data_IF_343129763863
#
_entry.id   IF_343129763863
#
_cell.length_a   1.000
_cell.length_b   1.000
_cell.length_c   1.000
_cell.angle_alpha   90.00
_cell.angle_beta   90.00
_cell.angle_gamma   90.00
#
_symmetry.space_group_name_H-M   'P 1'
#
loop_
_entity.id
_entity.type
_entity.pdbx_description
1 polymer ?
#
# COMPACT_ATOMS: atom_id res chain seq x y z
N UNK A 1 2.34 9.97 22.05
CA UNK A 1 3.39 9.50 21.00
C UNK A 1 2.78 9.28 19.73
N UNK A 2 3.38 9.84 18.64
CA UNK A 2 3.07 9.27 17.33
C UNK A 2 3.19 8.51 16.94
N UNK A 3 2.36 7.67 16.52
CA UNK A 3 2.84 5.92 15.58
C UNK A 3 3.40 6.37 14.28
N UNK A 4 4.50 5.72 13.81
CA UNK A 4 4.90 5.42 12.78
C UNK A 4 4.71 4.67 11.97
N UNK A 5 4.48 5.16 11.03
CA UNK A 5 3.81 3.71 9.67
C UNK A 5 4.30 3.93 8.52
N UNK A 6 4.41 2.63 7.62
CA UNK A 6 4.87 2.65 6.55
C UNK A 6 2.75 1.98 5.74
N UNK A 7 2.59 2.35 4.70
CA UNK A 7 1.43 1.99 4.28
C UNK A 7 1.50 1.67 2.98
N UNK A 8 1.50 -0.06 2.32
CA UNK A 8 1.48 -0.81 1.43
C UNK A 8 0.20 -0.70 0.92
N UNK A 9 -0.12 -0.15 -0.02
CA UNK A 9 -1.79 -0.23 -0.57
C UNK A 9 -1.76 -0.33 -2.00
N UNK A 10 -2.87 -0.38 -2.59
CA UNK A 10 -3.17 -0.60 -4.04
C UNK A 10 -3.90 0.80 -4.76
N UNK A 11 -3.45 1.73 -4.43
CA UNK A 11 -5.07 3.00 -4.55
C UNK A 11 -5.97 2.83 -5.31
N UNK A 12 -6.81 2.81 -4.48
CA UNK A 12 -8.27 2.68 -5.01
C UNK A 12 -8.74 3.89 -3.90
N UNK A 13 -9.93 3.99 -4.04
CA UNK A 13 -10.90 5.26 -3.46
C UNK A 13 -10.93 5.20 -1.53
N UNK A 14 -10.87 3.73 -1.22
CA UNK A 14 -11.00 3.76 -0.03
C UNK A 14 -9.24 3.85 0.65
N UNK A 15 -8.25 3.34 -0.31
CA UNK A 15 -6.46 3.58 -0.02
C UNK A 15 -6.76 5.32 0.23
N UNK A 16 -6.88 6.35 -0.75
CA UNK A 16 -7.13 7.40 -1.09
C UNK A 16 -7.05 8.32 0.00
N UNK A 17 -8.64 7.58 1.12
CA UNK A 17 -8.83 7.95 1.97
C UNK A 17 -8.11 7.46 3.25
N UNK A 18 -7.64 6.34 3.55
CA UNK A 18 -6.49 5.93 4.34
C UNK A 18 -5.27 6.74 4.17
N UNK A 19 -4.96 7.08 2.56
CA UNK A 19 -3.23 8.24 2.77
C UNK A 19 -4.11 9.67 3.28
N UNK A 20 -5.46 9.67 2.66
CA UNK A 20 -5.88 11.51 3.21
C UNK A 20 -5.94 11.53 5.06
N UNK A 21 -6.20 9.86 5.83
CA UNK A 21 -6.03 10.16 7.06
C UNK A 21 -4.79 9.86 7.97
N UNK A 22 -4.07 9.73 7.06
CA UNK A 22 -2.34 8.77 7.47
C UNK A 22 -1.81 10.47 7.22
N UNK A 23 -1.95 11.02 6.86
CA UNK A 23 -0.87 12.45 6.35
C UNK A 23 -2.00 13.62 7.12
N UNK A 24 -3.23 13.47 7.33
CA UNK A 24 -3.75 14.23 8.17
C UNK A 24 -3.69 14.14 10.12
N UNK A 25 -3.45 12.81 10.15
CA UNK A 25 -3.61 12.80 11.34
C UNK A 25 -2.76 13.30 12.53
N UNK A 26 -2.58 13.80 13.26
CA UNK A 26 -1.42 14.44 13.89
C UNK A 26 -0.76 13.08 15.24
N UNK A 27 -1.56 12.01 15.28
CA UNK A 27 -1.32 10.63 16.05
C UNK A 27 -0.36 9.82 14.91
N UNK A 28 0.14 10.44 13.26
CA UNK A 28 0.90 9.75 12.90
C UNK A 28 1.45 9.84 11.97
N UNK A 29 2.55 9.62 12.03
CA UNK A 29 4.04 9.74 10.68
C UNK A 29 3.92 8.66 9.91
N UNK A 30 3.58 9.74 8.91
CA UNK A 30 3.95 8.55 7.51
C UNK A 30 4.93 8.39 7.12
N UNK A 31 5.84 7.45 7.09
CA UNK A 31 7.79 7.12 6.33
C UNK A 31 7.81 6.99 4.95
N UNK A 32 6.55 6.18 4.84
CA UNK A 32 6.76 5.99 3.28
C UNK A 32 5.19 5.37 2.85
N UNK A 33 5.60 5.11 1.27
CA UNK A 33 4.01 4.45 0.83
C UNK A 33 4.88 3.26 -0.29
N UNK A 34 4.22 2.41 -0.43
CA UNK A 34 4.79 1.19 -1.25
C UNK A 34 3.30 0.80 -1.94
N UNK A 35 3.07 0.42 -3.38
CA UNK A 35 2.05 -0.13 -3.68
C UNK A 35 2.42 -1.49 -4.21
N UNK A 36 1.21 -2.10 -4.37
CA UNK A 36 1.08 -3.37 -5.61
C UNK A 36 0.17 -2.98 -6.14
N UNK A 37 0.00 -3.94 -6.94
CA UNK A 37 -0.83 -4.74 -8.05
C UNK A 37 -2.31 -4.80 -6.89
N UNK A 38 -3.48 -4.67 -7.38
CA UNK A 38 -4.79 -4.90 -6.96
C UNK A 38 -5.97 -4.53 -7.09
N UNK A 39 -6.48 -3.45 -6.71
CA UNK A 39 -7.53 -2.69 -7.46
C UNK A 39 -7.40 -2.18 -8.78
N UNK A 40 -6.19 -2.21 -9.21
CA UNK A 40 -5.32 -1.53 -10.60
C UNK A 40 -4.43 -2.52 -10.88
N UNK A 41 -3.86 -1.86 -11.94
CA UNK A 41 -2.16 -2.44 -13.05
C UNK A 41 -1.51 -1.81 -11.64
N UNK A 42 -0.55 -2.22 -11.44
CA UNK A 42 0.69 -1.84 -10.86
C UNK A 42 1.43 -0.44 -11.16
N UNK A 43 1.17 -0.18 -12.22
CA UNK A 43 1.70 1.57 -12.86
C UNK A 43 0.65 2.40 -12.83
N UNK A 44 -0.76 2.05 -12.52
CA UNK A 44 -1.48 2.76 -12.00
C UNK A 44 -1.54 2.87 -11.22
N UNK A 45 -1.87 1.75 -10.07
CA UNK A 45 -1.90 2.21 -8.47
C UNK A 45 -0.21 3.40 -7.81
N UNK A 46 0.91 2.81 -8.37
CA UNK A 46 1.99 3.85 -8.20
C UNK A 46 1.63 5.08 -8.74
N UNK A 47 0.99 5.62 -9.92
CA UNK A 47 0.49 6.68 -10.26
C UNK A 47 -0.37 7.58 -9.23
N UNK A 48 -1.44 7.08 -9.07
CA UNK A 48 -2.43 6.89 -8.37
C UNK A 48 -1.70 7.37 -6.92
N UNK A 49 -1.13 6.65 -6.15
CA UNK A 49 -0.40 6.95 -4.82
C UNK A 49 0.58 8.51 -4.77
N UNK A 50 1.12 8.49 -5.86
CA UNK A 50 2.14 9.91 -6.68
C UNK A 50 0.91 10.87 -6.53
N UNK A 51 -0.57 10.73 -7.43
CA UNK A 51 -0.86 12.19 -7.04
C UNK A 51 -1.73 12.11 -6.07
N UNK A 52 -2.20 11.52 -5.38
CA UNK A 52 -2.67 11.41 -3.50
C UNK A 52 -1.29 12.43 -2.69
N UNK A 53 -0.01 11.87 -2.98
CA UNK A 53 0.88 12.40 -2.20
C UNK A 53 0.75 13.58 -2.89
N UNK A 54 0.78 14.34 -3.87
CA UNK A 54 0.74 15.32 -4.66
C UNK A 54 -0.64 16.29 -4.36
N UNK A 55 -1.82 15.81 -4.01
CA UNK A 55 -2.79 16.55 -3.94
C UNK A 55 -2.90 16.61 -2.49
N UNK A 56 -2.19 15.89 -1.69
CA UNK A 56 -2.28 16.10 -0.13
C UNK A 56 -0.72 17.19 0.14
N UNK A 57 0.24 17.67 -0.25
CA UNK A 57 0.94 18.36 -0.73
C UNK A 57 2.29 18.07 0.11
N UNK A 58 2.47 16.33 -0.14
CA UNK A 58 3.52 15.51 0.70
C UNK A 58 4.62 14.99 -0.32
N UNK A 59 4.68 15.30 -0.98
CA UNK A 59 5.45 14.56 -2.15
C UNK A 59 7.17 14.40 -1.43
N UNK A 60 6.95 14.83 -0.39
CA UNK A 60 8.49 14.63 0.54
C UNK A 60 8.35 13.34 0.89
N UNK A 61 7.52 12.24 1.39
CA UNK A 61 7.37 10.70 1.45
C UNK A 61 7.38 10.19 0.29
N UNK A 62 8.51 9.23 0.19
CA UNK A 62 9.43 8.94 -0.42
C UNK A 62 8.23 7.13 -1.00
N UNK A 63 7.55 7.22 -2.06
CA UNK A 63 6.97 6.21 -2.19
C UNK A 63 7.85 5.34 -3.57
N UNK A 64 7.28 3.63 -3.32
CA UNK A 64 8.04 3.05 -4.34
C UNK A 64 6.48 1.83 -4.98
N UNK A 65 7.44 1.69 -6.18
CA UNK A 65 6.24 0.72 -6.72
C UNK A 65 7.19 -0.99 -6.23
N UNK A 66 5.91 -2.00 -6.15
CA UNK A 66 6.06 -2.94 -5.17
C UNK A 66 5.87 -4.22 -6.70
N UNK A 67 5.75 -5.33 -6.24
CA UNK A 67 5.08 -6.71 -6.86
C UNK A 67 4.09 -6.34 -7.98
N UNK A 68 4.51 -6.57 -9.15
CA UNK A 68 4.18 -6.23 -10.57
C UNK A 68 2.24 -7.55 -10.19
N UNK A 69 2.69 -8.67 -9.93
CA UNK A 69 1.42 -9.56 -10.22
C UNK A 69 1.60 -10.32 -8.55
N UNK A 70 0.30 -10.92 -8.06
CA UNK A 70 0.12 -11.77 -7.21
C UNK A 70 1.43 -12.92 -6.76
N UNK A 71 1.49 -13.44 -5.97
CA UNK A 71 2.68 -14.77 -6.28
C UNK A 71 2.36 -16.05 -6.53
N UNK A 72 1.09 -16.23 -6.99
CA UNK A 72 0.78 -17.62 -8.24
C UNK A 72 -0.20 -17.28 -9.15
N UNK A 73 -1.34 -16.12 -8.43
CA UNK A 73 -2.82 -16.12 -9.16
C UNK A 73 -2.20 -15.46 -10.32
N UNK A 74 -2.90 -15.27 -11.21
CA UNK A 74 -2.58 -14.82 -12.16
C UNK A 74 -3.82 -12.95 -12.18
N UNK A 75 -3.21 -11.81 -12.31
CA UNK A 75 -3.62 -10.64 -11.24
C UNK A 75 -5.29 -10.69 -11.66
N UNK A 76 -6.22 -10.23 -11.05
CA UNK A 76 -7.32 -9.73 -11.29
C UNK A 76 -7.60 -8.60 -10.67
N UNK A 77 -8.01 -7.24 -11.56
CA UNK A 77 -8.02 -5.89 -10.65
C UNK A 77 -9.84 -5.50 -10.91
N UNK A 78 -10.11 -4.88 -9.70
CA UNK A 78 -11.31 -4.27 -9.30
C UNK A 78 -11.83 -3.05 -10.40
N UNK A 79 -11.53 -2.55 -11.32
CA UNK A 79 -11.83 -1.56 -12.11
C UNK A 79 -13.09 -1.20 -12.54
N UNK A 80 -14.06 -2.59 -12.13
CA UNK A 80 -15.62 -2.42 -11.83
C UNK A 80 -15.73 -1.20 -10.27
N UNK A 81 -15.09 -1.28 -9.50
CA UNK A 81 -15.40 -0.78 -8.92
C UNK A 81 -14.76 0.31 -8.46
N UNK A 82 -13.70 0.60 -9.05
CA UNK A 82 -12.96 2.01 -8.76
C UNK A 82 -12.49 2.17 -9.69
N UNK A 83 -13.03 1.81 -11.06
CA UNK A 83 -12.89 2.81 -12.56
C UNK A 83 -11.91 2.28 -13.48
N UNK A 84 -11.48 3.08 -14.74
CA UNK A 84 -10.59 2.84 -15.44
C UNK A 84 -9.07 3.26 -14.77
N UNK A 85 -9.06 4.23 -14.15
CA UNK A 85 -7.73 4.67 -13.65
C UNK A 85 -7.58 3.98 -12.19
N UNK A 86 -8.52 4.21 -11.64
CA UNK A 86 -8.76 3.22 -10.16
C UNK A 86 -8.52 4.37 -9.23
N UNK A 87 -9.02 5.49 -9.84
CA UNK A 87 -9.71 6.44 -8.70
C UNK A 87 -10.26 7.40 -9.76
N UNK A 88 -11.17 6.98 -10.40
CA UNK A 88 -12.23 8.02 -11.40
C UNK A 88 -13.38 8.67 -10.64
N UNK A 89 -13.55 9.87 -11.24
CA UNK A 89 -14.49 10.79 -10.48
C UNK A 89 -13.66 11.89 -10.48
N UNK A 90 -13.35 12.83 -9.55
CA UNK A 90 -12.87 13.97 -9.83
C UNK A 90 -11.17 13.63 -10.13
N UNK A 91 -10.72 14.73 -11.07
CA UNK A 91 -9.45 14.85 -11.72
C UNK A 91 -8.69 15.23 -10.39
N UNK A 92 -7.60 14.30 -10.66
CA UNK A 92 -6.22 14.09 -9.39
C UNK A 92 -4.88 14.82 -10.37
N UNK A 93 -4.20 16.16 -9.25
CA UNK A 93 -2.97 16.65 -9.97
C UNK A 93 -2.41 15.42 -10.64
N UNK A 94 -1.37 15.95 -11.85
CA UNK A 94 -0.67 14.82 -12.20
C UNK A 94 0.74 15.18 -11.29
N UNK A 95 1.27 13.82 -10.49
CA UNK A 95 2.51 14.06 -10.13
C UNK A 95 3.78 14.40 -11.13
N UNK A 96 4.31 15.68 -10.17
CA UNK A 96 5.64 16.66 -10.78
C UNK A 96 6.80 16.30 -10.42
N UNK A 97 6.44 14.91 -9.69
CA UNK A 97 7.88 13.81 -9.02
C UNK A 97 8.28 12.24 -9.14
N UNK A 98 8.86 12.41 -9.15
CA UNK A 98 9.42 10.38 -9.37
C UNK A 98 9.31 9.78 -8.29
N UNK A 99 8.84 8.27 -8.35
CA UNK A 99 9.26 7.61 -7.15
C UNK A 99 10.46 7.29 -6.95
N UNK A 100 11.37 6.44 -5.79
CA UNK A 100 12.57 6.76 -5.58
C UNK A 100 12.59 5.21 -6.23
N UNK A 101 14.38 4.79 -7.01
CA UNK A 101 14.59 4.07 -7.45
C UNK A 101 14.81 2.71 -6.68
N UNK A 102 13.70 1.96 -6.42
CA UNK A 102 14.14 1.18 -5.09
C UNK A 102 12.93 0.13 -5.09
N UNK A 103 12.69 -1.01 -5.15
CA UNK A 103 11.38 -1.53 -4.89
C UNK A 103 10.64 -1.55 -3.69
N UNK A 104 9.13 -1.64 -3.57
CA UNK A 104 8.41 -1.28 -2.30
C UNK A 104 9.30 -2.66 -1.42
N UNK A 105 9.83 -3.42 -1.47
CA UNK A 105 10.90 -4.42 -0.43
C UNK A 105 11.68 -4.04 0.38
N UNK A 106 12.53 -3.09 -0.77
CA UNK A 106 14.00 -2.59 -0.21
C UNK A 106 13.31 -0.91 0.40
N UNK A 107 12.63 -0.27 -0.24
CA UNK A 107 12.06 0.84 0.59
C UNK A 107 11.60 0.76 2.08
N UNK A 108 10.74 -0.86 2.09
CA UNK A 108 10.47 -0.77 3.27
C UNK A 108 11.11 -0.86 4.27
N UNK A 109 12.47 -2.04 3.69
CA UNK A 109 13.74 -2.49 4.78
C UNK A 109 14.29 -1.63 4.85
N UNK A 110 14.83 -0.19 3.43
CA UNK A 110 15.28 1.25 4.41
C UNK A 110 14.68 1.92 5.56
N UNK A 111 13.50 1.98 5.29
CA UNK A 111 12.74 2.36 6.14
C UNK A 111 12.71 1.94 7.49
N UNK A 112 12.75 0.99 7.60
CA UNK A 112 12.75 0.45 8.80
C UNK A 112 14.34 0.44 9.28
N UNK A 113 15.55 0.59 8.83
CA UNK A 113 17.03 0.60 8.90
C UNK A 113 17.13 1.69 9.74
N UNK A 114 16.89 2.98 9.06
CA UNK A 114 16.50 4.03 9.49
C UNK A 114 15.98 4.69 10.49
N UNK A 115 14.44 3.94 11.05
CA UNK A 115 13.86 4.38 12.21
C UNK A 115 14.46 4.22 13.45
N UNK A 116 14.83 4.85 13.98
CA UNK A 116 15.31 4.43 15.63
C UNK A 116 14.09 3.90 16.44
N UNK A 117 13.02 4.13 16.14
CA UNK A 117 11.96 3.36 16.64
C UNK A 117 10.97 1.93 16.06
N UNK A 118 10.70 1.39 16.64
CA UNK A 118 9.88 0.10 15.72
C UNK A 118 8.58 0.90 15.00
N UNK A 119 8.27 0.37 13.59
CA UNK A 119 7.46 0.86 12.82
C UNK A 119 6.29 -0.27 12.71
N UNK A 120 4.69 0.43 12.45
CA UNK A 120 3.73 -0.20 12.01
C UNK A 120 3.61 -0.60 10.72
N UNK A 121 3.96 -1.35 10.21
CA UNK A 121 3.07 -1.60 8.46
C UNK A 121 1.50 -1.57 8.51
N UNK A 122 1.45 -1.17 7.85
CA UNK A 122 -0.14 -0.68 7.44
C UNK A 122 -0.53 -1.12 5.88
N UNK A 123 -0.81 -2.42 5.93
CA UNK A 123 -1.37 -3.08 4.32
C UNK A 123 -2.90 -2.60 4.13
N UNK A 124 -2.96 -2.40 3.38
CA UNK A 124 -4.42 -1.38 2.66
C UNK A 124 -4.99 -2.42 1.63
N UNK A 125 -3.95 -2.84 0.72
CA UNK A 125 -3.69 -4.05 -0.23
C UNK A 125 -3.51 -5.29 0.16
N UNK A 126 -3.21 -6.04 -1.41
CA UNK A 126 -3.02 -7.66 -1.66
C UNK A 126 -1.62 -7.49 -0.19
N UNK A 127 -1.53 -8.97 0.00
CA UNK A 127 -0.25 -8.85 1.25
C UNK A 127 1.27 -8.97 0.38
N UNK A 128 0.98 -9.42 -0.80
CA UNK A 128 2.42 -9.39 -1.90
C UNK A 128 3.38 -9.08 -1.16
N UNK A 129 3.75 -7.46 -1.26
CA UNK A 129 4.97 -6.69 -0.84
C UNK A 129 5.26 -7.19 0.66
N UNK A 130 4.54 -7.73 1.75
CA UNK A 130 4.30 -7.70 2.43
C UNK A 130 4.85 -8.97 3.35
N UNK A 131 4.35 -9.96 2.33
CA UNK A 131 4.71 -11.38 2.52
C UNK A 131 6.02 -11.44 1.73
N UNK A 132 6.88 -10.88 0.96
CA UNK A 132 8.07 -11.11 -0.13
C UNK A 132 9.06 -10.43 1.28
N UNK A 133 8.94 -9.59 1.48
CA UNK A 133 9.49 -8.75 2.67
C UNK A 133 9.44 -9.25 3.62
N UNK A 134 8.78 -9.95 4.37
CA UNK A 134 8.99 -10.86 5.44
C UNK A 134 9.68 -11.92 5.17
N UNK A 135 9.78 -12.78 3.83
CA UNK A 135 10.49 -13.59 3.82
C UNK A 135 11.83 -13.11 3.60
N UNK A 136 12.10 -12.11 2.76
CA UNK A 136 13.68 -11.69 2.55
C UNK A 136 14.43 -11.08 3.57
N UNK A 137 13.18 -10.26 4.56
CA UNK A 137 14.15 -9.56 5.48
C UNK A 137 14.06 -10.24 6.95
N UNK A 138 13.25 -11.32 7.29
CA UNK A 138 13.11 -12.23 8.61
C UNK A 138 13.36 -11.28 10.02
N UNK A 139 14.69 -10.91 9.97
CA UNK A 139 15.32 -10.72 11.09
C UNK A 139 15.04 -9.17 11.14
N UNK A 140 15.03 -8.19 10.22
CA UNK A 140 14.88 -7.16 9.95
C UNK A 140 13.29 -6.60 10.58
N UNK A 141 12.31 -7.61 9.93
CA UNK A 141 10.72 -7.70 10.09
C UNK A 141 10.21 -7.87 11.65
N UNK A 142 11.42 -8.79 12.49
CA UNK A 142 10.98 -8.96 13.96
C UNK A 142 11.40 -8.14 14.95
N UNK A 143 12.96 -8.10 14.07
CA UNK A 143 13.62 -6.35 15.27
C UNK A 143 12.78 -5.00 14.99
N UNK A 144 12.36 -4.56 14.07
CA UNK A 144 11.63 -3.22 13.92
C UNK A 144 10.09 -3.15 13.29
N UNK A 145 9.68 -4.45 12.98
CA UNK A 145 8.02 -4.26 13.31
C UNK A 145 7.58 -4.10 14.50
N UNK A 146 6.43 -2.82 15.11
CA UNK A 146 5.94 -3.14 16.37
C UNK A 146 4.80 -4.20 15.89
N UNK A 147 4.04 -3.66 14.93
CA UNK A 147 2.74 -4.50 14.38
C UNK A 147 2.20 -4.68 12.92
N UNK A 148 1.68 -5.40 12.32
CA UNK A 148 1.49 -5.62 10.88
C UNK A 148 -0.48 -5.03 11.24
N UNK A 149 -0.99 -3.81 10.38
CA UNK A 149 -2.47 -3.89 10.27
C UNK A 149 -2.76 -3.92 8.85
N UNK A 150 -3.93 -5.12 8.73
CA UNK A 150 -3.85 -5.29 7.63
C UNK A 150 -5.82 -5.33 7.00
N UNK A 151 -5.66 -4.98 6.23
CA UNK A 151 -6.90 -4.67 5.59
C UNK A 151 -7.21 -5.96 4.81
N UNK A 152 -7.87 -6.90 5.05
CA UNK A 152 -8.97 -8.26 4.53
C UNK A 152 -9.15 -9.43 4.86
N UNK A 153 -9.68 -10.65 4.40
CA UNK A 153 -10.09 -11.59 4.98
C UNK A 153 -11.55 -11.25 5.34
N UNK A 154 -12.62 -12.43 5.09
CA UNK A 154 -13.94 -12.15 5.46
C UNK A 154 -14.13 -13.12 6.76
N UNK A 155 -15.50 -12.93 7.35
CA UNK A 155 -16.24 -13.83 8.76
C UNK A 155 -17.44 -13.69 7.90
N UNK A 156 -17.71 -14.77 7.13
CA UNK A 156 -19.21 -15.43 6.54
C UNK A 156 -19.48 -14.87 5.19
N UNK A 157 -19.61 -13.64 4.90
CA UNK A 157 -19.88 -13.09 3.55
C UNK A 157 -18.29 -12.30 3.74
N UNK A 158 -18.13 -12.29 2.39
CA UNK A 158 -16.96 -11.49 1.85
C UNK A 158 -17.41 -10.41 0.98
N UNK A 159 -16.53 -9.69 0.22
CA UNK A 159 -16.78 -8.31 -0.22
C UNK A 159 -16.70 -8.36 -2.34
N UNK A 160 -15.90 -9.28 -2.44
CA UNK A 160 -15.59 -10.08 -3.57
C UNK A 160 -16.55 -11.16 -4.23
N UNK A 161 -16.30 -12.15 -3.42
CA UNK A 161 -17.47 -13.40 -3.53
C UNK A 161 -17.88 -13.81 -2.62
N UNK A 162 -18.94 -14.63 -2.27
CA UNK A 162 -20.04 -15.01 -1.06
C UNK A 162 -18.98 -15.45 -0.04
N UNK A 163 -17.98 -15.86 0.32
CA UNK A 163 -17.16 -15.93 1.22
C UNK A 163 -15.79 -15.65 0.78
N UNK A 164 -15.50 -14.22 0.43
CA UNK A 164 -13.71 -14.15 -0.41
C UNK A 164 -13.91 -12.30 -0.25
N UNK A 165 -12.77 -12.14 0.38
CA UNK A 165 -12.78 -10.90 0.19
C UNK A 165 -12.47 -10.36 -0.84
N UNK A 166 -11.65 -9.18 -1.33
CA UNK A 166 -10.89 -8.52 -2.19
C UNK A 166 -9.14 -9.31 -2.45
N UNK A 167 -8.82 -8.05 -1.52
CA UNK A 167 -7.59 -8.75 -0.97
C UNK A 167 -6.97 -9.74 -1.12
N UNK A 168 -7.68 -10.51 -0.20
CA UNK A 168 -7.48 -12.32 -0.34
C UNK A 168 -7.75 -12.92 -1.76
N UNK A 169 -8.79 -12.36 -2.11
CA UNK A 169 -8.82 -13.20 -3.95
C UNK A 169 -7.49 -13.19 -4.86
N UNK A 170 -6.89 -11.49 -4.79
CA UNK A 170 -6.04 -10.81 -5.30
C UNK A 170 -4.61 -12.09 -5.09
N UNK A 171 -4.74 -12.11 -4.00
CA UNK A 171 -3.00 -12.89 -3.72
C UNK A 171 -3.33 -13.72 -2.13
N UNK A 172 -4.30 -15.02 -2.43
CA UNK A 172 -4.05 -16.04 -1.23
C UNK A 172 -2.96 -16.75 -0.48
N UNK A 173 -1.82 -16.45 -1.38
CA UNK A 173 -0.71 -16.81 -1.14
C UNK A 173 -0.29 -16.26 0.11
#
# INVERSE_FOLDING_TARGET
MTKKIILDCDPGHDDALAMTLAVASPKIELLAVTTSAGNQTPDKTLNNAMRMLKLLGREDIPVAGGNRTPLVKPLETAGEVHGESGLDGYPLPEPDFQPVELTAIELIAKTLKESATPVTLVVTGPMTNAALFLRVYPELAKAKIDQIVYMGGAMGLGNWQPSVEFNIFVDPE
#
